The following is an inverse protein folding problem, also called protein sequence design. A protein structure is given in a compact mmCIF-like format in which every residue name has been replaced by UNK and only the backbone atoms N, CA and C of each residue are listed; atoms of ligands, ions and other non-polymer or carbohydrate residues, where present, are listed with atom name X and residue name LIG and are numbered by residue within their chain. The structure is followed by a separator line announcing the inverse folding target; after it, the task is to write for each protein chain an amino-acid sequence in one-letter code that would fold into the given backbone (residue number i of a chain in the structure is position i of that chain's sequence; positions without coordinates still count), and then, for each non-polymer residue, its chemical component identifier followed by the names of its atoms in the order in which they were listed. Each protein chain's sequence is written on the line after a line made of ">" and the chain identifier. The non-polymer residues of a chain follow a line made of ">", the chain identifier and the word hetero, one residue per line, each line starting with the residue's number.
data_IF_068634025492
#
_entry.id   IF_068634025492
#
_cell.length_a   1.000
_cell.length_b   1.000
_cell.length_c   1.000
_cell.angle_alpha   90.00
_cell.angle_beta   90.00
_cell.angle_gamma   90.00
#
_symmetry.space_group_name_H-M   'P 1'
#
loop_
_entity.id
_entity.type
_entity.pdbx_description
1 polymer ?
#
# COMPACT_ATOMS: atom_id res chain seq x y z
N UNK A 1 -16.33 25.72 -27.53
CA UNK A 1 -16.89 24.39 -27.18
C UNK A 1 -15.93 23.96 -25.55
N UNK A 2 -17.07 24.10 -24.72
CA UNK A 2 -16.71 24.10 -23.59
C UNK A 2 -16.13 23.44 -22.35
N UNK A 3 -15.05 23.83 -21.99
CA UNK A 3 -14.23 23.04 -20.72
C UNK A 3 -15.11 22.70 -19.79
N UNK A 4 -15.43 21.60 -19.85
CA UNK A 4 -16.22 20.59 -18.81
C UNK A 4 -15.06 21.10 -18.00
N UNK A 5 -15.71 21.08 -16.41
CA UNK A 5 -14.41 21.10 -15.60
C UNK A 5 -15.19 19.99 -14.84
N UNK A 6 -14.03 18.87 -15.58
CA UNK A 6 -14.34 17.57 -14.98
C UNK A 6 -13.86 17.46 -13.28
N UNK A 7 -14.48 17.39 -12.63
CA UNK A 7 -13.71 17.15 -10.70
C UNK A 7 -12.64 16.07 -11.16
N UNK A 8 -11.82 16.17 -11.11
CA UNK A 8 -10.57 15.65 -11.96
C UNK A 8 -10.31 13.93 -11.48
N UNK A 9 -10.25 14.29 -9.63
CA UNK A 9 -10.04 13.03 -9.05
C UNK A 9 -10.13 13.67 -7.49
N UNK A 10 -11.13 13.06 -6.93
CA UNK A 10 -11.33 12.80 -5.43
C UNK A 10 -10.84 11.51 -4.60
N UNK A 11 -9.86 12.02 -3.90
CA UNK A 11 -8.68 11.25 -3.16
C UNK A 11 -9.21 10.89 -1.69
N UNK A 12 -9.90 10.06 -1.01
CA UNK A 12 -9.80 10.23 0.34
C UNK A 12 -8.73 9.00 1.39
N UNK A 13 -8.00 9.68 1.91
CA UNK A 13 -7.12 8.76 2.91
C UNK A 13 -7.07 9.23 4.02
N UNK A 14 -7.27 7.84 4.69
CA UNK A 14 -7.35 7.14 6.13
C UNK A 14 -6.24 6.99 6.68
N UNK A 15 -5.56 7.73 7.68
CA UNK A 15 -4.33 6.77 8.39
C UNK A 15 -4.94 6.77 9.43
N UNK A 16 -4.83 4.90 10.44
CA UNK A 16 -4.89 5.27 11.41
C UNK A 16 -3.80 4.37 12.06
N UNK A 17 -2.71 5.18 13.26
CA UNK A 17 -1.74 4.52 13.50
C UNK A 17 -2.07 4.28 15.15
N UNK A 18 -1.58 3.05 15.44
CA UNK A 18 -1.94 2.20 16.79
C UNK A 18 -0.77 1.99 17.40
N UNK A 19 -0.03 1.46 18.53
CA UNK A 19 1.04 1.12 18.89
C UNK A 19 2.17 0.62 18.29
N UNK A 20 0.83 -0.86 17.91
CA UNK A 20 1.65 -1.89 17.29
C UNK A 20 1.45 -2.11 15.85
N UNK A 21 -0.13 -1.46 15.36
CA UNK A 21 0.14 -1.59 14.06
C UNK A 21 -0.35 -0.20 12.97
N UNK A 22 -0.35 -0.49 11.92
CA UNK A 22 -0.56 1.24 11.04
C UNK A 22 -1.48 0.41 10.16
N UNK A 23 -3.04 1.20 9.73
CA UNK A 23 -3.61 0.66 8.73
C UNK A 23 -3.95 1.75 8.17
N UNK A 24 -3.88 1.71 6.24
CA UNK A 24 -3.95 3.02 5.59
C UNK A 24 -5.47 2.68 4.85
N UNK A 25 -6.16 3.28 4.56
CA UNK A 25 -7.31 2.99 3.72
C UNK A 25 -7.37 4.49 2.68
N UNK A 26 -7.01 4.10 1.52
CA UNK A 26 -6.75 5.25 0.18
C UNK A 26 -8.11 4.93 -0.59
N UNK A 27 -8.75 5.90 -0.43
CA UNK A 27 -10.30 5.56 -1.58
C UNK A 27 -10.09 6.59 -2.75
N UNK A 28 -9.75 5.98 -4.39
CA UNK A 28 -9.06 6.83 -5.08
C UNK A 28 -10.49 6.92 -5.92
N UNK A 29 -10.91 7.97 -6.86
CA UNK A 29 -11.73 8.72 -7.78
C UNK A 29 -12.95 7.43 -7.61
N UNK A 30 -13.93 7.89 -6.42
CA UNK A 30 -15.26 6.87 -6.05
C UNK A 30 -16.54 8.28 -7.03
N UNK A 31 -16.47 7.20 -8.97
CA UNK A 31 -17.27 7.98 -9.62
C UNK A 31 -18.31 7.07 -9.66
N UNK A 32 -20.00 7.38 -8.32
CA UNK A 32 -20.53 7.07 -8.60
C UNK A 32 -21.55 6.90 -9.99
N UNK A 33 -21.68 7.70 -10.54
CA UNK A 33 -22.43 7.94 -12.04
C UNK A 33 -22.11 6.57 -12.59
N UNK A 34 -20.29 6.55 -12.72
CA UNK A 34 -19.76 5.77 -13.75
C UNK A 34 -18.96 4.33 -13.28
N UNK A 35 -19.79 3.99 -11.97
CA UNK A 35 -19.48 2.49 -11.66
C UNK A 35 -17.87 2.55 -11.02
N UNK A 36 -17.45 3.51 -11.26
CA UNK A 36 -15.84 3.07 -10.85
C UNK A 36 -15.15 3.32 -9.28
N UNK A 37 -14.30 2.90 -9.43
CA UNK A 37 -13.98 3.28 -7.59
C UNK A 37 -12.43 2.37 -7.85
N UNK A 38 -11.41 3.34 -6.96
CA UNK A 38 -10.30 2.63 -6.61
C UNK A 38 -9.80 2.35 -5.10
N UNK A 39 -10.01 1.61 -4.06
CA UNK A 39 -9.52 1.57 -2.86
C UNK A 39 -8.38 1.03 -2.89
N UNK A 40 -7.42 1.50 -1.95
CA UNK A 40 -6.38 0.96 -1.51
C UNK A 40 -6.29 0.74 -0.19
N UNK A 41 -6.13 -0.50 0.71
CA UNK A 41 -5.87 -0.75 1.75
C UNK A 41 -4.98 -1.31 2.35
N UNK A 42 -3.75 -0.31 3.45
CA UNK A 42 -2.47 -1.22 3.34
C UNK A 42 -2.84 -1.61 5.15
N UNK A 43 -1.86 -2.60 5.42
CA UNK A 43 -2.07 -2.38 7.05
C UNK A 43 -0.31 -3.73 7.15
N UNK A 44 -0.09 -2.64 8.03
CA UNK A 44 1.35 -3.08 8.76
C UNK A 44 1.23 -3.24 9.98
N UNK A 45 2.00 -4.43 10.67
CA UNK A 45 1.55 -4.84 11.75
C UNK A 45 2.91 -4.67 12.44
N UNK A 46 3.50 -4.72 13.74
CA UNK A 46 4.61 -4.83 14.46
C UNK A 46 4.87 -6.11 14.94
N UNK A 47 5.01 -7.41 14.31
CA UNK A 47 5.49 -9.25 15.13
C UNK A 47 6.09 -9.01 16.20
N UNK A 48 7.27 -8.16 16.51
CA UNK A 48 8.28 -8.36 16.86
C UNK A 48 9.02 -6.99 17.08
N UNK A 49 9.78 -6.37 17.82
CA UNK A 49 10.11 -5.61 18.03
C UNK A 49 11.47 -5.12 16.89
N UNK A 50 11.62 -6.21 15.78
CA UNK A 50 12.51 -6.61 14.78
C UNK A 50 11.50 -6.52 13.75
N UNK A 51 10.31 -7.08 13.40
CA UNK A 51 9.63 -7.73 12.69
C UNK A 51 8.37 -7.28 12.19
N UNK A 52 8.28 -6.45 11.21
CA UNK A 52 7.06 -5.87 10.67
C UNK A 52 6.30 -6.59 9.53
N UNK A 53 4.85 -7.05 9.97
CA UNK A 53 4.30 -7.72 8.79
C UNK A 53 3.15 -6.96 8.07
N UNK A 54 3.02 -7.35 7.48
CA UNK A 54 1.73 -6.67 6.32
C UNK A 54 1.07 -7.20 5.26
N UNK A 55 0.02 -6.44 4.56
CA UNK A 55 -0.25 -6.35 3.36
C UNK A 55 -1.13 -5.15 2.65
N UNK A 56 -0.82 -5.28 1.64
CA UNK A 56 -1.76 -4.25 0.59
C UNK A 56 -2.96 -5.13 0.02
N UNK A 57 -4.30 -4.21 -0.20
CA UNK A 57 -4.94 -5.17 -1.34
C UNK A 57 -5.75 -3.74 -1.84
N UNK A 58 -5.11 -3.64 -3.11
CA UNK A 58 -5.61 -2.69 -4.38
C UNK A 58 -7.08 -3.32 -5.07
N UNK A 59 -7.91 -2.86 -4.60
CA UNK A 59 -9.35 -3.06 -5.15
C UNK A 59 -9.71 -2.10 -6.23
N UNK A 60 -9.74 -2.55 -7.45
CA UNK A 60 -10.31 -1.20 -8.46
C UNK A 60 -11.45 -1.92 -9.39
N UNK A 61 -12.14 -1.25 -9.51
CA UNK A 61 -13.47 -1.43 -9.61
C UNK A 61 -13.83 -0.66 -11.14
N UNK A 62 -13.94 -0.82 -12.15
CA UNK A 62 -14.33 0.08 -13.46
C UNK A 62 -15.19 -0.94 -14.01
N UNK A 63 -16.03 -0.21 -14.85
CA UNK A 63 -17.39 -0.72 -15.87
C UNK A 63 -16.54 -1.78 -16.58
N UNK A 64 -17.19 -3.44 -16.34
CA UNK A 64 -15.99 -4.37 -17.00
C UNK A 64 -15.15 -5.04 -16.76
N UNK A 65 -14.12 -4.67 -15.71
CA UNK A 65 -12.80 -4.98 -14.88
C UNK A 65 -13.15 -4.54 -14.04
N UNK A 66 -12.98 -5.92 -13.18
CA UNK A 66 -13.15 -6.01 -11.45
C UNK A 66 -11.90 -6.30 -11.51
N UNK A 67 -10.69 -6.23 -10.49
CA UNK A 67 -9.43 -6.83 -10.12
C UNK A 67 -9.10 -6.20 -8.58
N UNK A 68 -8.64 -7.81 -7.57
CA UNK A 68 -8.39 -7.00 -6.68
C UNK A 68 -6.87 -8.07 -6.31
N UNK A 69 -5.86 -6.80 -6.18
CA UNK A 69 -4.55 -7.32 -5.98
C UNK A 69 -3.85 -7.64 -4.70
N UNK A 70 -3.65 -8.21 -3.80
CA UNK A 70 -3.47 -8.81 -2.67
C UNK A 70 -1.66 -8.77 -2.68
N UNK A 71 -1.16 -8.08 -1.90
CA UNK A 71 0.61 -7.84 -2.00
C UNK A 71 0.46 -7.72 -0.36
N UNK A 72 1.20 -9.38 -0.18
CA UNK A 72 1.92 -9.56 1.54
C UNK A 72 3.38 -8.71 1.39
N UNK A 73 3.56 -7.62 2.73
CA UNK A 73 4.65 -6.83 2.76
C UNK A 73 5.34 -7.59 4.06
N UNK A 74 6.52 -7.82 4.28
CA UNK A 74 7.25 -7.82 5.08
C UNK A 74 8.96 -7.07 5.69
N UNK A 75 8.90 -6.67 6.59
CA UNK A 75 10.13 -5.90 6.74
C UNK A 75 11.04 -6.06 8.08
N UNK A 76 11.94 -7.25 8.07
CA UNK A 76 13.21 -7.12 9.37
C UNK A 76 14.58 -6.72 8.99
N UNK A 77 13.98 -5.46 10.18
CA UNK A 77 15.01 -4.63 10.97
C UNK A 77 16.64 -5.48 11.94
N UNK A 78 17.38 -5.62 11.45
CA UNK A 78 18.71 -6.07 12.35
C UNK A 78 19.38 -4.77 12.57
N UNK A 79 20.06 -5.13 13.62
CA UNK A 79 21.22 -4.40 13.69
C UNK A 79 21.88 -3.15 12.73
N UNK A 80 22.37 -4.46 11.85
CA UNK A 80 23.71 -4.44 11.09
C UNK A 80 23.01 -4.11 9.58
N UNK A 81 21.99 -4.58 9.22
CA UNK A 81 20.93 -4.81 8.00
C UNK A 81 19.17 -4.96 8.11
N UNK A 82 18.63 -4.36 7.04
CA UNK A 82 17.29 -4.35 7.11
C UNK A 82 16.91 -5.17 5.58
N UNK A 83 15.98 -5.88 6.09
CA UNK A 83 15.63 -6.65 4.61
C UNK A 83 14.14 -6.12 4.72
N UNK A 84 13.61 -6.41 3.34
CA UNK A 84 12.14 -5.95 2.66
C UNK A 84 11.84 -6.95 1.81
N UNK A 85 10.43 -7.34 1.68
CA UNK A 85 10.09 -8.50 1.60
C UNK A 85 8.21 -8.26 0.87
N UNK A 86 8.04 -8.26 -0.42
CA UNK A 86 6.77 -7.90 -0.82
C UNK A 86 6.63 -8.97 -2.16
N UNK A 87 5.30 -9.62 -2.05
CA UNK A 87 5.06 -10.37 -2.36
C UNK A 87 3.86 -10.25 -2.67
N UNK A 88 3.20 -10.01 -4.15
CA UNK A 88 1.65 -9.59 -4.65
C UNK A 88 1.59 -10.34 -6.08
N UNK A 89 0.39 -10.66 -6.36
CA UNK A 89 -0.01 -11.03 -7.60
C UNK A 89 0.97 -10.68 -8.94
N UNK A 90 0.86 -9.61 -8.89
CA UNK A 90 2.34 -9.40 -9.79
C UNK A 90 3.40 -9.45 -9.83
N UNK A 91 4.12 -9.89 -8.62
CA UNK A 91 5.18 -10.49 -8.32
C UNK A 91 5.70 -10.38 -7.24
N UNK A 92 7.12 -10.78 -7.16
CA UNK A 92 7.74 -10.75 -5.78
C UNK A 92 9.38 -9.96 -5.79
N UNK A 93 9.20 -8.91 -4.52
CA UNK A 93 10.16 -8.10 -4.66
C UNK A 93 11.02 -8.13 -3.35
N UNK A 94 11.93 -8.97 -2.82
CA UNK A 94 12.95 -8.39 -2.26
C UNK A 94 14.29 -7.53 -1.93
N UNK A 95 14.23 -7.04 -1.00
CA UNK A 95 15.28 -6.01 -1.08
C UNK A 95 16.15 -6.17 0.28
N UNK A 96 17.63 -5.82 0.06
CA UNK A 96 18.76 -6.43 1.32
C UNK A 96 19.41 -4.92 1.28
N UNK A 97 19.80 -4.60 2.52
CA UNK A 97 20.48 -3.03 2.68
C UNK A 97 21.24 -3.46 4.28
N UNK A 98 22.43 -3.26 3.83
CA UNK A 98 23.43 -3.64 5.18
C UNK A 98 24.13 -2.18 5.07
N UNK A 99 24.28 -1.83 6.27
CA UNK A 99 24.85 -0.52 6.57
C UNK A 99 26.33 -1.27 7.22
N UNK A 100 27.60 -1.12 6.31
CA UNK A 100 28.77 -1.27 6.83
C UNK A 100 29.65 -0.25 7.42
N UNK A 101 29.59 1.02 7.72
CA UNK A 101 30.16 2.14 8.31
C UNK A 101 29.81 2.73 8.59
N UNK A 102 29.85 3.96 9.35
CA UNK A 102 29.18 5.04 9.88
C UNK A 102 30.04 6.29 8.98
N UNK A 103 31.13 6.25 8.35
CA UNK A 103 31.78 7.23 7.02
C UNK A 103 31.20 6.89 5.61
N UNK A 104 29.81 5.25 5.52
CA UNK A 104 29.36 5.56 3.83
C UNK A 104 27.95 5.04 4.24
#
# INVERSE_FOLDING_TARGET
>A
QTHQAKFVTWQFDGEYRGDDCTATLTLGNPDLLGGSVIVVAHFLQSVTARLVLGGELVYHRRPGEEGAILTLAGKYSAPNWVATLNVGYGGAHASYYHRANEQV
#
